data_IF_322697995232
#
_entry.id   IF_322697995232
#
_cell.length_a   1.000
_cell.length_b   1.000
_cell.length_c   1.000
_cell.angle_alpha   90.00
_cell.angle_beta   90.00
_cell.angle_gamma   90.00
#
_symmetry.space_group_name_H-M   'P 1'
#
loop_
_entity.id
_entity.type
_entity.pdbx_description
1 polymer ?
#
# COMPACT_ATOMS: atom_id res chain seq x y z
N UNK A 1 20.29 4.21 -25.32
CA UNK A 1 21.13 4.31 -24.15
C UNK A 1 21.23 5.67 -24.27
N UNK A 2 21.25 5.97 -23.23
CA UNK A 2 21.85 7.64 -23.07
C UNK A 2 22.89 8.42 -23.27
N UNK A 3 22.81 9.24 -23.98
CA UNK A 3 24.38 9.85 -24.50
C UNK A 3 24.85 10.79 -23.29
N UNK A 4 26.30 10.83 -23.22
CA UNK A 4 26.70 11.96 -21.46
C UNK A 4 26.15 13.19 -21.65
N UNK A 5 26.13 13.83 -22.95
CA UNK A 5 24.97 14.87 -23.41
C UNK A 5 24.11 14.82 -22.88
N UNK A 6 23.43 14.35 -23.09
CA UNK A 6 21.60 13.96 -22.60
C UNK A 6 21.66 13.74 -20.64
N UNK A 7 22.72 13.02 -20.45
CA UNK A 7 22.94 13.13 -18.79
C UNK A 7 23.27 14.69 -18.14
N UNK A 8 24.31 15.26 -18.86
CA UNK A 8 24.63 16.73 -18.44
C UNK A 8 23.73 17.28 -18.17
N UNK A 9 22.70 17.84 -19.66
CA UNK A 9 21.19 18.15 -19.46
C UNK A 9 20.09 17.87 -18.60
N UNK A 10 19.77 16.60 -18.40
CA UNK A 10 18.67 15.91 -17.84
C UNK A 10 19.82 14.91 -17.00
N UNK A 11 20.16 15.48 -15.84
CA UNK A 11 20.51 14.34 -14.99
C UNK A 11 19.17 13.52 -14.45
N UNK A 12 19.84 11.99 -14.44
CA UNK A 12 18.27 11.08 -13.98
C UNK A 12 18.28 10.94 -12.45
N UNK A 13 17.09 11.52 -11.91
CA UNK A 13 16.06 11.30 -10.97
C UNK A 13 15.80 10.32 -10.19
N UNK A 14 16.25 9.87 -9.20
CA UNK A 14 15.66 8.94 -8.55
C UNK A 14 14.45 8.71 -8.25
N UNK A 15 14.03 7.19 -8.18
CA UNK A 15 12.71 7.13 -8.44
C UNK A 15 12.22 7.11 -6.57
N UNK A 16 11.36 8.09 -6.61
CA UNK A 16 10.84 8.19 -5.12
C UNK A 16 9.92 6.83 -4.56
N UNK A 17 10.58 5.91 -3.95
CA UNK A 17 9.46 4.68 -3.09
C UNK A 17 8.64 5.90 -2.38
N UNK A 18 7.48 5.70 -2.25
CA UNK A 18 6.43 5.45 -1.19
C UNK A 18 6.04 4.33 -0.20
N UNK A 19 5.89 4.30 0.81
CA UNK A 19 5.70 3.08 1.69
C UNK A 19 4.13 3.36 1.75
N UNK A 20 3.57 1.65 1.84
CA UNK A 20 2.31 1.45 1.59
C UNK A 20 1.54 1.47 2.93
N UNK A 21 2.26 2.10 4.00
CA UNK A 21 2.41 2.10 5.43
C UNK A 21 2.65 3.48 6.19
N UNK A 22 2.06 4.84 5.63
CA UNK A 22 3.21 5.81 6.15
C UNK A 22 2.39 6.43 7.57
N UNK A 23 1.63 5.92 8.02
CA UNK A 23 0.76 6.06 9.54
C UNK A 23 2.12 5.87 10.33
N UNK A 24 2.89 4.48 10.14
CA UNK A 24 4.02 3.85 11.21
C UNK A 24 4.88 4.93 11.04
N UNK A 25 5.35 5.65 9.95
CA UNK A 25 6.09 6.68 9.87
C UNK A 25 7.73 5.51 10.92
N UNK A 26 8.08 4.60 10.01
CA UNK A 26 8.89 4.16 10.40
C UNK A 26 9.27 2.86 12.06
N UNK A 27 8.13 3.36 12.30
CA UNK A 27 8.10 2.55 13.49
C UNK A 27 7.12 1.06 13.21
N UNK A 28 8.15 -0.56 13.74
CA UNK A 28 7.82 -1.95 13.69
C UNK A 28 5.74 -1.84 13.71
N UNK A 29 5.14 -0.91 14.89
CA UNK A 29 4.06 -0.52 15.72
C UNK A 29 3.73 0.30 15.67
N UNK A 30 2.26 0.99 16.50
CA UNK A 30 1.81 2.49 16.84
C UNK A 30 0.69 2.63 17.56
N UNK A 31 0.68 2.41 18.45
CA UNK A 31 -0.60 3.03 19.86
C UNK A 31 -1.67 3.48 19.29
N UNK A 32 -2.90 3.68 19.18
CA UNK A 32 -3.68 4.34 18.34
C UNK A 32 -5.07 3.82 19.60
N UNK A 33 -6.52 4.86 19.24
CA UNK A 33 -7.59 4.76 20.09
C UNK A 33 -8.41 4.60 18.60
N UNK A 34 -9.55 3.45 19.47
CA UNK A 34 -10.71 3.37 18.23
C UNK A 34 -11.26 4.60 18.51
N UNK A 35 -11.75 5.00 16.99
CA UNK A 35 -12.60 6.22 17.21
C UNK A 35 -14.71 5.65 16.57
N UNK A 36 -14.47 4.62 16.22
CA UNK A 36 -15.45 3.80 15.35
C UNK A 36 -15.78 2.47 15.89
N UNK A 37 -16.37 1.78 16.26
CA UNK A 37 -16.42 0.39 16.15
C UNK A 37 -17.88 0.04 15.57
N UNK A 38 -17.13 -0.51 14.04
CA UNK A 38 -18.24 -1.21 13.12
C UNK A 38 -17.64 -2.86 12.64
N UNK A 39 -18.98 -3.50 12.23
CA UNK A 39 -18.64 -4.78 11.69
C UNK A 39 -18.74 -4.69 10.12
N UNK A 40 -17.89 -4.89 8.79
CA UNK A 40 -17.52 -4.79 7.74
C UNK A 40 -17.95 -6.29 7.26
N UNK A 41 -19.40 -6.59 6.64
CA UNK A 41 -18.87 -7.64 5.79
C UNK A 41 -18.46 -7.76 4.63
N UNK A 42 -17.43 -8.58 4.30
CA UNK A 42 -16.61 -8.91 3.23
C UNK A 42 -17.13 -9.58 2.36
N UNK A 43 -17.43 -9.38 1.14
CA UNK A 43 -18.02 -10.40 -0.07
C UNK A 43 -16.84 -11.33 0.14
N UNK A 44 -16.89 -12.54 0.25
CA UNK A 44 -15.69 -13.55 0.36
C UNK A 44 -16.79 -14.11 -0.54
N UNK A 45 -16.61 -14.26 -2.26
CA UNK A 45 -17.03 -15.19 -2.96
C UNK A 45 -16.79 -16.65 -2.37
N UNK A 46 -17.42 -16.89 -1.34
CA UNK A 46 -17.56 -19.13 -1.72
C UNK A 46 -19.31 -19.07 -1.41
N UNK A 47 -19.57 -19.00 -2.04
CA UNK A 47 -21.52 -19.15 -2.24
C UNK A 47 -21.71 -20.76 -2.81
N UNK A 48 -20.65 -21.69 -2.32
CA UNK A 48 -20.51 -22.73 -3.53
C UNK A 48 -21.09 -23.89 -2.55
N UNK A 49 -20.86 -23.66 -0.89
CA UNK A 49 -21.41 -24.96 0.07
C UNK A 49 -21.89 -24.47 1.25
N UNK A 50 -23.24 -23.84 1.01
CA UNK A 50 -24.40 -24.07 2.09
C UNK A 50 -25.70 -24.09 1.20
N UNK A 51 -25.88 -24.99 0.50
CA UNK A 51 -27.12 -25.82 -0.29
C UNK A 51 -27.08 -27.15 -0.14
N UNK A 52 -26.30 -27.98 0.88
CA UNK A 52 -26.10 -29.44 0.77
C UNK A 52 -25.77 -29.82 2.40
N UNK A 53 -26.74 -29.06 3.57
CA UNK A 53 -27.28 -29.34 4.41
C UNK A 53 -28.74 -29.38 4.79
#
# INVERSE_FOLDING_TARGET
>A
MPTIKQLIRNTRQPIRNVTKSPALRGCPQRRGTCTRVYVRLVQIMNWANFQHQ
#
